data_IF_692567536330
#
_entry.id   IF_692567536330
#
_cell.length_a   1.000
_cell.length_b   1.000
_cell.length_c   1.000
_cell.angle_alpha   90.00
_cell.angle_beta   90.00
_cell.angle_gamma   90.00
#
_symmetry.space_group_name_H-M   'P 1'
#
loop_
_entity.id
_entity.type
_entity.pdbx_description
1 polymer ?
#
# COMPACT_ATOMS: atom_id res chain seq x y z
N UNK A 1 22.14 1.13 17.03
CA UNK A 1 21.61 1.97 15.92
C UNK A 1 22.48 2.50 14.88
N UNK A 2 21.89 2.01 13.80
CA UNK A 2 23.72 2.91 12.88
C UNK A 2 22.76 3.87 12.40
N UNK A 3 23.17 5.36 12.32
CA UNK A 3 22.91 6.58 11.42
C UNK A 3 23.19 6.01 9.99
N UNK A 4 21.57 5.95 9.07
CA UNK A 4 21.71 5.42 8.08
C UNK A 4 21.53 6.92 7.20
N UNK A 5 21.86 8.44 7.51
CA UNK A 5 21.06 9.19 7.30
C UNK A 5 21.41 10.22 5.69
N UNK A 6 23.00 9.51 6.19
CA UNK A 6 24.08 10.17 5.01
C UNK A 6 24.06 9.27 3.48
N UNK A 7 23.01 8.10 3.63
CA UNK A 7 23.25 6.80 2.30
C UNK A 7 22.29 7.59 1.12
N UNK A 8 23.13 7.89 0.06
CA UNK A 8 21.94 8.15 -0.90
C UNK A 8 21.14 7.12 -1.00
N UNK A 9 19.74 7.07 -1.49
CA UNK A 9 18.80 6.18 -1.73
C UNK A 9 19.20 6.42 -3.01
N UNK A 10 19.67 5.26 -3.69
CA UNK A 10 20.04 4.95 -5.04
C UNK A 10 18.90 5.00 -5.85
N UNK A 11 17.83 4.57 -5.61
CA UNK A 11 16.66 4.14 -6.34
C UNK A 11 15.96 6.11 -6.60
N UNK A 12 16.10 6.96 -6.35
CA UNK A 12 16.30 8.13 -5.94
C UNK A 12 16.30 9.09 -6.79
N UNK A 13 17.74 9.16 -6.65
CA UNK A 13 19.25 9.57 -6.90
C UNK A 13 18.86 10.74 -8.75
N UNK A 14 18.74 10.18 -9.18
CA UNK A 14 17.86 10.47 -10.51
C UNK A 14 16.34 11.20 -10.91
N UNK A 15 15.38 11.31 -10.06
CA UNK A 15 13.96 11.06 -9.91
C UNK A 15 14.52 12.75 -9.38
N UNK A 16 13.69 13.69 -10.64
CA UNK A 16 12.93 15.34 -9.94
C UNK A 16 12.01 15.38 -9.63
N UNK A 17 10.86 14.41 -9.09
CA UNK A 17 9.65 14.20 -8.39
C UNK A 17 9.88 13.62 -7.16
N UNK A 18 10.62 13.16 -6.71
CA UNK A 18 11.10 12.27 -5.70
C UNK A 18 12.12 13.03 -4.68
N UNK A 19 11.65 13.42 -3.38
CA UNK A 19 12.66 13.68 -2.47
C UNK A 19 12.28 11.91 -1.28
N UNK A 20 13.69 12.17 -0.82
CA UNK A 20 14.29 11.09 0.12
C UNK A 20 13.19 10.95 1.54
N UNK A 21 12.42 10.14 2.11
CA UNK A 21 12.47 10.16 3.66
C UNK A 21 13.25 9.88 4.40
N UNK A 22 13.04 10.64 5.51
CA UNK A 22 14.65 10.09 6.95
C UNK A 22 14.59 8.51 6.95
N UNK A 23 15.39 7.64 6.90
CA UNK A 23 15.54 6.49 7.05
C UNK A 23 16.18 6.03 8.55
N UNK A 24 15.87 7.03 9.27
CA UNK A 24 16.31 7.16 11.44
C UNK A 24 15.06 6.78 11.75
N UNK A 25 13.85 5.76 11.40
CA UNK A 25 13.19 4.87 11.54
C UNK A 25 11.82 5.76 12.48
N UNK A 26 12.04 7.30 12.43
CA UNK A 26 11.31 8.43 12.53
C UNK A 26 9.55 8.28 11.46
N UNK A 27 9.58 7.90 10.49
CA UNK A 27 8.15 7.28 10.19
C UNK A 27 7.78 6.03 10.09
N UNK A 28 6.68 5.71 10.41
CA UNK A 28 6.02 4.54 9.86
C UNK A 28 5.73 4.32 8.39
N UNK A 29 5.54 2.95 7.52
CA UNK A 29 4.83 2.89 6.66
C UNK A 29 4.16 3.59 6.45
N UNK A 30 2.82 3.97 6.83
CA UNK A 30 1.83 5.03 6.66
C UNK A 30 2.37 6.69 6.27
N UNK A 31 3.30 6.80 7.17
CA UNK A 31 3.67 8.24 7.29
C UNK A 31 4.73 8.45 6.30
N UNK A 32 5.32 7.72 5.39
CA UNK A 32 5.70 7.45 4.80
C UNK A 32 5.04 8.02 3.11
N UNK A 33 3.85 7.80 3.35
CA UNK A 33 2.61 8.59 2.27
C UNK A 33 2.56 9.68 2.80
N UNK A 34 2.28 9.63 3.69
CA UNK A 34 2.20 11.30 4.01
C UNK A 34 3.21 12.60 3.64
N UNK A 35 4.48 12.10 4.15
CA UNK A 35 5.73 12.24 4.04
C UNK A 35 5.92 12.79 2.72
N UNK A 36 5.89 11.62 1.33
CA UNK A 36 5.82 12.02 0.27
C UNK A 36 4.65 12.51 -0.84
N UNK A 37 3.33 12.83 0.22
CA UNK A 37 2.40 13.42 -0.42
C UNK A 37 2.39 15.12 -0.20
N UNK A 38 3.51 15.51 1.19
CA UNK A 38 4.03 16.77 1.17
C UNK A 38 5.02 17.52 0.36
N UNK A 39 6.00 16.26 0.20
CA UNK A 39 7.32 16.24 -0.51
C UNK A 39 7.40 15.51 -1.73
N UNK A 40 6.87 14.87 -2.04
CA UNK A 40 7.08 14.51 -3.60
C UNK A 40 5.76 14.36 -4.74
N UNK A 41 5.18 15.66 -4.36
CA UNK A 41 3.79 15.63 -4.88
C UNK A 41 3.00 15.39 -6.39
N UNK A 42 4.00 15.11 -7.60
CA UNK A 42 4.18 15.21 -8.56
C UNK A 42 4.61 13.66 -8.67
N UNK A 43 5.54 12.53 -7.67
CA UNK A 43 6.22 11.39 -8.04
C UNK A 43 4.67 10.46 -8.25
N UNK A 44 4.92 9.57 -9.32
CA UNK A 44 3.66 8.46 -9.12
C UNK A 44 3.85 7.79 -8.17
N UNK A 45 2.87 6.83 -7.40
CA UNK A 45 3.48 5.85 -6.24
C UNK A 45 2.42 4.64 -7.22
N UNK A 46 1.81 4.35 -8.16
CA UNK A 46 0.92 3.58 -9.22
C UNK A 46 0.83 4.17 -10.24
N UNK A 47 0.18 3.38 -11.51
CA UNK A 47 -0.49 3.86 -13.01
C UNK A 47 -1.52 2.69 -12.82
N UNK A 48 -2.03 2.90 -13.32
CA UNK A 48 -3.59 2.05 -13.72
C UNK A 48 -3.46 2.03 -15.40
N UNK A 49 -4.13 1.36 -16.00
CA UNK A 49 -4.55 1.38 -17.64
C UNK A 49 -6.08 1.25 -17.73
N UNK A 50 -6.23 2.79 -18.33
CA UNK A 50 -8.01 2.14 -18.71
C UNK A 50 -8.02 1.57 -19.51
N UNK A 51 -9.40 1.55 -20.21
CA UNK A 51 -10.46 0.66 -21.10
C UNK A 51 -9.58 0.96 -22.46
N UNK A 52 -9.26 1.98 -22.75
CA UNK A 52 -8.57 2.36 -24.21
C UNK A 52 -7.29 2.20 -24.30
N UNK A 53 -6.53 1.93 -22.76
CA UNK A 53 -5.13 1.21 -22.67
C UNK A 53 -3.97 2.38 -22.14
N UNK A 54 -4.52 4.01 -22.01
CA UNK A 54 -3.64 4.73 -21.44
C UNK A 54 -3.64 4.24 -20.11
N UNK A 55 -2.04 5.05 -19.70
CA UNK A 55 -1.67 4.86 -18.71
C UNK A 55 -1.95 6.07 -17.52
N UNK A 56 -2.48 6.11 -17.05
CA UNK A 56 -3.01 7.11 -15.68
C UNK A 56 -2.07 6.78 -14.38
N UNK A 57 -1.07 8.09 -14.17
CA UNK A 57 -0.37 8.33 -12.67
C UNK A 57 -1.35 8.22 -12.01
N UNK A 58 -1.12 7.91 -10.47
CA UNK A 58 -1.26 7.78 -9.09
C UNK A 58 -0.27 7.91 -8.36
N UNK A 59 -0.76 9.87 -8.14
CA UNK A 59 0.46 10.23 -7.23
C UNK A 59 0.13 10.43 -6.02
N UNK A 60 1.50 10.60 -5.27
CA UNK A 60 1.19 10.25 -3.50
C UNK A 60 0.33 11.19 -3.06
N UNK A 61 -0.02 12.35 -3.43
CA UNK A 61 -1.22 12.96 -3.03
C UNK A 61 -2.38 12.42 -3.04
N UNK A 62 -2.92 11.85 -4.15
CA UNK A 62 -4.38 11.34 -4.69
C UNK A 62 -4.24 9.89 -3.84
N UNK A 63 -2.82 8.97 -3.48
CA UNK A 63 -2.88 7.87 -2.60
C UNK A 63 -3.17 8.02 -1.45
N UNK A 64 -2.66 8.98 -1.08
CA UNK A 64 -2.65 9.86 0.60
C UNK A 64 -4.36 9.71 1.37
N UNK A 65 -4.95 10.64 -0.12
CA UNK A 65 -6.18 10.71 -0.02
C UNK A 65 -7.02 9.73 0.41
N UNK A 66 -6.76 8.82 -0.56
CA UNK A 66 -7.35 7.58 -0.35
C UNK A 66 -7.36 6.59 0.88
N UNK A 67 -6.09 6.30 1.14
CA UNK A 67 -5.63 6.04 2.74
C UNK A 67 -6.72 6.30 3.66
N UNK A 68 -6.40 7.85 4.16
CA UNK A 68 -7.27 8.38 4.69
C UNK A 68 -8.45 8.70 4.71
N UNK A 69 -9.25 8.36 3.71
CA UNK A 69 -10.67 7.90 3.35
C UNK A 69 -10.84 6.70 3.63
N UNK A 70 -10.09 5.38 3.65
CA UNK A 70 -10.38 3.91 4.05
C UNK A 70 -9.53 4.22 5.59
N UNK A 71 -8.99 4.96 6.54
CA UNK A 71 -8.95 4.80 7.48
C UNK A 71 -10.15 5.12 8.67
N UNK A 72 -11.06 6.01 7.90
CA UNK A 72 -12.20 5.59 8.51
C UNK A 72 -13.23 4.85 8.77
N UNK A 73 -12.96 3.77 8.27
CA UNK A 73 -13.55 2.10 8.53
C UNK A 73 -13.10 1.82 9.77
N UNK A 74 -13.80 1.67 10.62
CA UNK A 74 -13.57 1.32 11.91
C UNK A 74 -14.12 -0.26 12.61
N UNK A 75 -12.96 -1.10 11.58
CA UNK A 75 -13.24 -2.32 12.81
C UNK A 75 -12.12 -3.07 12.56
N UNK A 76 -11.82 -3.41 14.18
CA UNK A 76 -10.57 -3.55 14.88
C UNK A 76 -9.93 -4.92 14.66
N UNK A 77 -10.97 -5.67 13.30
CA UNK A 77 -10.23 -7.09 12.89
C UNK A 77 -11.16 -7.16 11.58
N UNK A 78 -9.69 -7.11 10.64
CA UNK A 78 -10.62 -7.39 9.02
C UNK A 78 -9.79 -8.37 8.72
N UNK A 79 -10.13 -9.76 8.53
CA UNK A 79 -9.75 -10.77 7.57
C UNK A 79 -10.07 -9.67 5.98
N UNK A 80 -9.24 -9.35 4.79
CA UNK A 80 -9.26 -8.62 4.10
C UNK A 80 -9.80 -9.62 2.80
N UNK A 81 -10.71 -10.30 2.30
CA UNK A 81 -11.39 -10.93 1.88
C UNK A 81 -12.01 -9.89 0.40
N UNK A 82 -11.04 -9.78 -0.15
CA UNK A 82 -11.97 -8.55 -0.95
C UNK A 82 -11.57 -9.27 -2.48
N UNK A 83 -12.39 -9.02 -3.94
CA UNK A 83 -12.38 -9.50 -4.96
C UNK A 83 -12.06 -7.66 -5.43
N UNK A 84 -10.89 -6.75 -4.86
CA UNK A 84 -10.67 -5.85 -4.80
C UNK A 84 -9.44 -5.77 -6.06
N UNK A 85 -9.36 -4.62 -6.88
CA UNK A 85 -8.22 -4.03 -7.51
C UNK A 85 -6.94 -4.01 -6.75
N UNK A 86 -5.96 -3.99 -7.39
CA UNK A 86 -4.68 -3.84 -6.31
C UNK A 86 -4.79 -2.88 -5.51
N UNK A 87 -4.99 -1.39 -6.45
CA UNK A 87 -4.66 -0.13 -6.03
C UNK A 87 -5.81 -0.24 -4.43
N UNK A 88 -7.13 -0.26 -4.72
CA UNK A 88 -8.24 -0.15 -3.84
C UNK A 88 -7.68 -1.07 -2.20
N UNK A 89 -6.89 -2.54 -2.83
CA UNK A 89 -6.82 -3.13 -1.99
C UNK A 89 -5.74 -2.70 -1.16
N UNK A 90 -4.45 -2.37 -1.66
CA UNK A 90 -3.54 -1.62 -1.10
C UNK A 90 -4.12 -0.40 0.28
N UNK A 91 -4.47 0.25 -0.81
CA UNK A 91 -5.16 1.67 -0.16
C UNK A 91 -5.60 1.15 1.13
N UNK A 92 -6.75 -0.09 0.91
CA UNK A 92 -7.10 -0.43 2.44
C UNK A 92 -6.46 -0.89 3.28
N UNK A 93 -5.32 -1.47 2.99
CA UNK A 93 -4.39 -2.77 4.18
C UNK A 93 -3.55 -1.17 4.46
N UNK A 94 -3.04 -0.32 4.00
CA UNK A 94 -2.61 1.30 4.55
C UNK A 94 -3.50 2.05 5.17
N UNK A 95 -4.72 2.27 5.15
CA UNK A 95 -5.46 2.95 5.70
C UNK A 95 -5.78 2.14 6.87
N UNK A 96 -5.58 1.28 7.24
CA UNK A 96 -5.62 0.22 8.49
C UNK A 96 -4.65 0.62 9.56
N UNK A 97 -3.35 0.28 9.11
CA UNK A 97 -2.07 0.64 9.43
C UNK A 97 -1.90 2.24 9.61
N UNK A 98 -2.51 3.01 8.95
CA UNK A 98 -2.54 4.62 9.91
C UNK A 98 -3.45 5.18 10.39
N UNK A 99 -4.63 4.11 10.61
CA UNK A 99 -5.90 3.81 11.83
C UNK A 99 -5.04 3.36 12.80
N UNK A 100 -3.72 2.39 12.93
CA UNK A 100 -3.67 1.97 14.31
C UNK A 100 -3.80 0.50 14.52
N UNK A 101 -4.06 -0.01 13.23
CA UNK A 101 -5.05 -1.28 13.34
C UNK A 101 -3.72 -2.12 12.01
N UNK A 102 -3.48 -3.41 12.81
CA UNK A 102 -2.61 -4.67 11.99
C UNK A 102 -3.76 -5.62 11.53
N UNK A 103 -3.66 -5.09 9.63
CA UNK A 103 -4.13 -5.59 8.65
C UNK A 103 -3.89 -6.88 8.49
N UNK A 104 -4.81 -7.83 8.16
CA UNK A 104 -4.67 -9.65 8.28
C UNK A 104 -4.43 -10.12 6.41
N UNK A 105 -3.70 -9.62 5.44
CA UNK A 105 -4.39 -9.73 4.44
C UNK A 105 -4.83 -11.35 3.76
N UNK A 106 -5.89 -11.77 3.50
CA UNK A 106 -6.10 -12.81 3.28
C UNK A 106 -6.17 -13.17 1.47
N UNK A 107 -5.55 -13.91 0.46
CA UNK A 107 -5.45 -14.43 -0.68
C UNK A 107 -6.88 -15.12 -1.06
N UNK A 108 -7.52 -14.17 -2.07
CA UNK A 108 -8.58 -14.46 -2.49
C UNK A 108 -8.05 -15.70 -3.48
N UNK A 109 -7.29 -16.36 -3.64
CA UNK A 109 -6.59 -17.95 -4.49
C UNK A 109 -6.64 -19.19 -3.51
N UNK A 110 -6.39 -19.14 -1.90
CA UNK A 110 -7.01 -20.00 -1.02
C UNK A 110 -7.88 -21.06 -1.37
N UNK A 111 -7.71 -21.90 -2.11
CA UNK A 111 -9.35 -22.91 -2.01
C UNK A 111 -8.79 -23.85 -1.18
N UNK A 112 -9.73 -24.06 -0.40
CA UNK A 112 -10.26 -25.56 0.05
C UNK A 112 -9.65 -26.55 -1.03
N UNK A 113 -8.84 -27.46 -0.34
CA UNK A 113 -8.71 -29.30 -1.04
C UNK A 113 -9.61 -29.80 -0.67
N UNK A 114 -10.59 -30.24 -1.53
CA UNK A 114 -11.58 -31.04 -1.10
C UNK A 114 -10.80 -32.45 -1.24
N UNK A 115 -10.61 -33.27 0.10
CA UNK A 115 -9.88 -34.70 -0.09
C UNK A 115 -11.34 -35.28 -0.35
N UNK A 116 -11.81 -35.85 -1.17
CA UNK A 116 -12.74 -36.95 -1.11
C UNK A 116 -12.26 -38.29 -0.45
N UNK A 117 -12.31 -38.64 0.58
CA UNK A 117 -12.07 -40.03 1.06
C UNK A 117 -13.13 -40.86 0.53
N UNK A 118 -12.39 -41.46 -0.57
CA UNK A 118 -13.41 -42.38 -1.19
C UNK A 118 -13.53 -43.61 -0.22
N UNK A 119 -14.15 -43.89 0.61
CA UNK A 119 -14.28 -45.10 1.24
C UNK A 119 -15.08 -46.21 0.29
N UNK A 120 -14.27 -47.47 0.18
CA UNK A 120 -14.46 -48.33 -0.48
C UNK A 120 -15.48 -49.16 0.56
N UNK A 121 -16.53 -49.42 0.06
CA UNK A 121 -17.40 -50.56 1.11
C UNK A 121 -17.43 -51.51 -0.06
#
# INVERSE_FOLDING_TARGET
>A
MVDLSFLPTPQGSNSRTWTRPPLDDSLTFPELFEFHAKHSPEHPVRTYSDEKKNIHPICYPEAFRAIRKAAKIESPVLGILAAADSITYATLVIGMMYAGYAPFPISTRNSVTFHTSTGSS
#
